data_IF_915090793098
#
_entry.id   IF_915090793098
#
_cell.length_a   1.000
_cell.length_b   1.000
_cell.length_c   1.000
_cell.angle_alpha   90.00
_cell.angle_beta   90.00
_cell.angle_gamma   90.00
#
_symmetry.space_group_name_H-M   'P 1'
#
loop_
_entity.id
_entity.type
_entity.pdbx_description
1 polymer ?
#
# COMPACT_ATOMS: atom_id res chain seq x y z
N UNK A 1 12.74 -15.62 14.70
CA UNK A 1 11.54 -15.59 14.81
C UNK A 1 10.49 -14.61 14.99
N UNK A 2 8.89 -14.57 14.88
CA UNK A 2 7.56 -13.74 14.18
C UNK A 2 8.37 -12.20 14.15
N UNK A 3 8.96 -12.19 15.79
CA UNK A 3 8.94 -10.58 16.25
C UNK A 3 10.65 -10.59 15.85
N UNK A 4 11.22 -11.16 15.62
CA UNK A 4 12.80 -11.01 14.98
C UNK A 4 12.23 -10.35 13.10
N UNK A 5 11.35 -11.15 12.45
CA UNK A 5 10.87 -10.61 11.49
C UNK A 5 10.43 -9.38 11.33
N UNK A 6 9.28 -8.94 12.41
CA UNK A 6 8.76 -7.66 11.89
C UNK A 6 10.03 -6.47 12.83
N UNK A 7 10.90 -6.90 13.89
CA UNK A 7 11.86 -6.07 14.31
C UNK A 7 12.89 -5.37 12.88
N UNK A 8 12.97 -6.67 12.15
CA UNK A 8 13.93 -6.11 10.66
C UNK A 8 13.13 -5.36 9.96
N UNK A 9 11.80 -5.48 9.89
CA UNK A 9 11.09 -4.97 8.96
C UNK A 9 11.07 -3.25 9.47
N UNK A 10 11.00 -3.23 10.67
CA UNK A 10 10.80 -1.66 11.48
C UNK A 10 12.16 -1.42 11.59
N UNK A 11 13.39 -2.01 11.40
CA UNK A 11 14.44 -1.47 11.64
C UNK A 11 15.14 -1.11 9.88
N UNK A 12 14.38 -1.77 8.84
CA UNK A 12 14.36 -1.10 7.53
C UNK A 12 13.85 0.34 7.40
N UNK A 13 12.33 0.40 8.17
CA UNK A 13 11.87 1.45 8.18
C UNK A 13 12.68 2.72 8.59
N UNK A 14 13.44 2.05 9.99
CA UNK A 14 13.73 3.44 10.32
C UNK A 14 15.22 3.86 9.80
N UNK A 15 16.00 2.62 9.24
CA UNK A 15 17.40 2.81 8.55
C UNK A 15 16.93 3.94 6.94
N UNK A 16 15.99 3.70 6.77
CA UNK A 16 15.26 4.67 5.92
C UNK A 16 15.06 6.37 6.12
N UNK A 17 14.26 6.44 7.24
CA UNK A 17 14.28 7.60 7.90
C UNK A 17 15.21 8.35 8.04
N UNK A 18 16.23 7.83 8.48
CA UNK A 18 17.56 8.13 8.86
C UNK A 18 18.31 8.51 8.02
N UNK A 19 18.27 8.36 6.67
CA UNK A 19 19.05 8.37 5.82
C UNK A 19 20.71 6.98 5.81
N UNK A 20 20.15 6.06 5.78
CA UNK A 20 21.18 4.90 5.68
C UNK A 20 21.50 4.65 4.17
N UNK A 21 22.51 3.88 3.66
CA UNK A 21 22.73 3.71 3.09
C UNK A 21 21.41 2.62 2.48
N UNK A 22 21.28 2.55 1.00
CA UNK A 22 20.28 1.97 0.61
C UNK A 22 20.35 0.44 0.55
N UNK A 23 21.46 0.13 0.75
CA UNK A 23 21.90 -1.64 0.85
C UNK A 23 21.70 -2.24 2.09
N UNK A 24 21.82 -1.04 2.88
CA UNK A 24 20.92 -1.99 4.58
C UNK A 24 19.93 -1.78 4.98
N UNK A 25 19.47 -0.94 4.07
CA UNK A 25 17.76 -0.71 4.16
C UNK A 25 17.13 -2.30 3.29
N UNK A 26 17.81 -2.42 2.02
CA UNK A 26 17.15 -3.73 1.02
C UNK A 26 17.79 -5.27 2.07
N UNK A 27 19.09 -4.75 3.20
CA UNK A 27 19.58 -6.05 3.58
C UNK A 27 18.71 -6.39 4.90
N UNK A 28 17.97 -5.48 5.45
CA UNK A 28 16.97 -5.17 6.95
C UNK A 28 15.86 -5.42 5.88
N UNK A 29 15.30 -5.50 4.67
CA UNK A 29 13.84 -6.22 4.36
C UNK A 29 14.26 -7.45 3.72
N UNK A 30 15.02 -8.23 2.92
CA UNK A 30 15.81 -9.43 2.51
C UNK A 30 15.56 -10.46 3.97
N UNK A 31 16.51 -9.66 4.88
CA UNK A 31 16.14 -10.55 6.07
C UNK A 31 15.19 -10.76 6.50
N UNK A 32 14.26 -9.33 6.77
CA UNK A 32 12.90 -9.81 7.17
C UNK A 32 11.62 -11.02 6.21
N UNK A 33 11.96 -10.56 5.01
CA UNK A 33 11.48 -11.66 3.97
C UNK A 33 12.07 -12.82 3.84
N UNK A 34 13.25 -13.43 4.33
CA UNK A 34 13.83 -14.67 4.46
C UNK A 34 13.19 -15.14 5.79
N UNK A 35 13.20 -14.37 7.21
CA UNK A 35 12.26 -14.56 8.29
C UNK A 35 10.43 -14.92 7.92
N UNK A 36 9.82 -14.71 7.35
CA UNK A 36 8.96 -14.87 7.08
C UNK A 36 8.25 -15.63 6.46
N UNK A 37 9.24 -16.45 5.04
CA UNK A 37 9.06 -17.47 4.27
C UNK A 37 9.64 -18.52 5.34
N UNK A 38 10.49 -18.54 6.35
CA UNK A 38 11.11 -19.66 7.12
C UNK A 38 9.96 -19.80 7.74
N UNK A 39 8.99 -18.96 8.38
CA UNK A 39 7.47 -19.26 9.16
C UNK A 39 6.31 -19.55 8.57
N UNK A 40 6.62 -19.60 7.21
CA UNK A 40 5.19 -19.64 6.73
C UNK A 40 4.13 -18.71 6.63
N UNK A 41 5.17 -17.32 7.38
CA UNK A 41 3.85 -15.93 7.71
C UNK A 41 3.60 -15.01 6.52
N UNK A 42 2.60 -15.68 6.02
CA UNK A 42 2.23 -14.82 4.88
C UNK A 42 1.49 -13.33 5.28
N UNK A 43 1.35 -12.70 6.35
CA UNK A 43 0.96 -11.31 7.03
C UNK A 43 2.35 -10.66 6.75
N UNK A 44 3.65 -10.96 7.93
CA UNK A 44 4.30 -10.49 7.37
C UNK A 44 5.15 -10.35 6.26
N UNK A 45 5.38 -11.50 5.61
CA UNK A 45 5.66 -11.46 3.79
C UNK A 45 4.97 -10.20 2.74
N UNK A 46 4.04 -10.18 3.63
CA UNK A 46 2.97 -9.32 2.92
C UNK A 46 3.32 -7.68 3.25
N UNK A 47 3.61 -7.44 4.71
CA UNK A 47 4.09 -6.39 4.83
C UNK A 47 5.32 -5.57 4.44
N UNK A 48 6.07 -6.89 4.62
CA UNK A 48 7.76 -6.71 3.79
C UNK A 48 7.70 -6.20 2.76
N UNK A 49 6.91 -6.96 0.97
CA UNK A 49 6.65 -6.35 0.12
C UNK A 49 5.93 -5.77 -0.28
N UNK A 50 5.24 -5.37 0.78
CA UNK A 50 4.77 -3.77 0.75
C UNK A 50 5.30 -2.60 1.21
N UNK A 51 6.35 -3.35 2.17
CA UNK A 51 7.45 -2.03 2.50
C UNK A 51 8.63 -2.09 1.62
N UNK A 52 8.74 -2.91 1.01
CA UNK A 52 9.95 -2.96 -0.33
C UNK A 52 9.63 -2.21 -1.74
N UNK A 53 8.20 -2.45 -2.05
CA UNK A 53 7.60 -1.50 -2.82
C UNK A 53 7.88 -0.33 -2.52
N UNK A 54 7.53 0.77 -1.24
CA UNK A 54 7.24 1.88 -1.03
C UNK A 54 9.03 2.39 -0.52
N UNK A 55 9.92 1.72 -0.30
CA UNK A 55 10.92 2.05 -0.58
C UNK A 55 11.49 2.39 -1.86
N UNK A 56 11.25 1.59 -2.76
CA UNK A 56 11.73 1.78 -4.49
C UNK A 56 11.02 2.61 -5.24
N UNK A 57 9.39 3.19 -4.44
CA UNK A 57 8.97 4.30 -5.21
C UNK A 57 9.76 5.43 -4.64
N UNK A 58 10.09 5.67 -3.61
CA UNK A 58 10.50 6.68 -2.70
C UNK A 58 12.46 6.90 -3.53
N UNK A 59 12.75 5.53 -3.62
CA UNK A 59 14.24 5.77 -4.47
C UNK A 59 13.90 6.14 -6.08
N UNK A 60 12.46 6.07 -6.62
CA UNK A 60 12.68 6.56 -7.82
C UNK A 60 12.47 5.03 -9.30
N UNK A 61 12.63 4.20 -8.28
CA UNK A 61 12.21 2.81 -9.13
C UNK A 61 10.99 2.31 -9.29
N UNK A 62 10.33 3.00 -10.13
CA UNK A 62 8.58 2.58 -10.16
C UNK A 62 8.53 0.90 -10.76
N UNK A 63 9.30 0.95 -11.59
CA UNK A 63 9.50 -1.01 -11.80
C UNK A 63 9.61 -2.01 -10.94
N UNK A 64 10.44 -1.79 -9.73
CA UNK A 64 11.30 -2.37 -9.03
C UNK A 64 9.77 -2.22 -8.06
N UNK A 65 9.41 -0.92 -7.74
CA UNK A 65 8.16 -0.72 -6.50
C UNK A 65 6.60 -1.77 -7.34
N UNK A 66 6.65 -1.60 -8.67
CA UNK A 66 5.68 -2.17 -9.51
C UNK A 66 5.72 -4.14 -9.28
N UNK A 67 7.01 -4.65 -9.04
CA UNK A 67 7.37 -5.83 -9.16
C UNK A 67 7.05 -6.09 -7.92
N UNK A 68 7.74 -5.80 -6.79
CA UNK A 68 7.02 -5.91 -5.14
C UNK A 68 5.55 -5.82 -4.73
N UNK A 69 4.87 -4.96 -5.64
CA UNK A 69 3.17 -4.73 -4.85
C UNK A 69 2.56 -5.54 -5.91
N UNK A 70 2.89 -5.97 -7.05
CA UNK A 70 2.50 -7.40 -7.93
C UNK A 70 2.59 -8.85 -7.21
N UNK A 71 3.26 -8.96 -6.45
CA UNK A 71 4.13 -10.35 -5.12
C UNK A 71 2.78 -10.25 -3.71
N UNK A 72 2.65 -8.73 -3.77
CA UNK A 72 2.10 -8.63 -2.70
C UNK A 72 1.01 -8.83 -2.92
N UNK A 73 0.02 -8.16 -3.70
CA UNK A 73 -0.83 -8.13 -3.98
C UNK A 73 -1.46 -9.56 -4.72
N UNK A 74 -0.61 -10.73 -5.41
CA UNK A 74 -0.96 -11.99 -5.49
C UNK A 74 -0.73 -12.96 -4.51
N UNK A 75 -0.01 -12.72 -3.22
CA UNK A 75 -0.50 -13.06 -2.19
C UNK A 75 -1.36 -12.10 -1.07
N UNK A 76 -1.88 -11.40 -0.99
CA UNK A 76 -3.31 -11.22 -0.25
C UNK A 76 -4.37 -11.60 -0.99
N UNK A 77 -4.83 -11.63 -2.45
CA UNK A 77 -5.59 -12.14 -3.25
C UNK A 77 -5.90 -14.01 -3.29
N UNK A 78 -4.63 -14.31 -2.98
CA UNK A 78 -4.37 -15.92 -2.24
C UNK A 78 -5.17 -16.49 -0.73
N UNK A 79 -4.58 -16.01 0.27
CA UNK A 79 -4.21 -16.27 0.94
C UNK A 79 -5.16 -15.55 2.60
N UNK A 80 -4.83 -13.82 1.95
CA UNK A 80 -5.07 -13.38 2.82
C UNK A 80 -6.71 -12.46 3.18
N UNK A 81 -7.00 -11.32 4.25
CA UNK A 81 -8.07 -10.52 4.47
C UNK A 81 -8.09 -9.92 3.37
N UNK A 82 -9.93 -9.55 3.13
CA UNK A 82 -10.05 -8.29 2.16
C UNK A 82 -9.38 -6.95 2.45
N UNK A 83 -8.73 -6.53 3.80
CA UNK A 83 -8.36 -5.99 4.11
C UNK A 83 -6.66 -5.57 3.14
N UNK A 84 -5.95 -6.83 3.58
CA UNK A 84 -4.55 -6.81 2.97
C UNK A 84 -4.85 -6.72 1.54
N UNK A 85 -5.93 -7.14 0.78
CA UNK A 85 -6.37 -7.36 -1.06
C UNK A 85 -6.51 -5.68 -1.33
N UNK A 86 -7.02 -5.04 -0.48
CA UNK A 86 -7.62 -3.31 -0.36
C UNK A 86 -6.28 -2.96 -0.59
N UNK A 87 -5.00 -2.70 0.43
CA UNK A 87 -4.10 -2.08 0.50
C UNK A 87 -3.44 -2.45 -1.00
N UNK A 88 -3.09 -3.49 -1.28
CA UNK A 88 -2.14 -4.07 -2.66
C UNK A 88 -2.79 -3.47 -3.75
N UNK A 89 -3.86 -3.61 -3.91
CA UNK A 89 -4.65 -2.88 -5.01
C UNK A 89 -4.67 -1.10 -4.83
N UNK A 90 -4.63 -1.00 -3.58
CA UNK A 90 -4.00 0.79 -3.28
C UNK A 90 -2.45 1.47 -3.92
N UNK A 91 -1.81 0.71 -2.95
CA UNK A 91 0.21 0.65 -3.67
C UNK A 91 -0.01 0.17 -4.85
N UNK A 92 -0.55 -1.06 -5.67
CA UNK A 92 0.14 -1.00 -6.88
C UNK A 92 -0.66 0.34 -7.73
N UNK A 93 -2.15 0.84 -7.47
CA UNK A 93 -2.69 2.12 -8.12
C UNK A 93 -1.39 3.48 -8.07
N UNK A 94 -1.46 3.45 -7.05
CA UNK A 94 -0.05 4.55 -6.68
C UNK A 94 0.76 4.33 -7.94
N UNK A 95 1.59 3.63 -7.68
CA UNK A 95 2.78 3.34 -8.66
C UNK A 95 2.52 3.54 -9.71
N UNK A 96 1.17 2.74 -10.70
CA UNK A 96 0.86 3.02 -11.82
C UNK A 96 0.31 3.98 -12.19
N UNK A 97 -0.33 5.03 -11.18
CA UNK A 97 -0.77 6.33 -11.78
C UNK A 97 0.63 7.63 -12.11
N UNK A 98 2.08 7.20 -11.98
CA UNK A 98 2.91 8.14 -12.24
C UNK A 98 3.30 7.74 -13.37
N UNK A 99 2.63 7.10 -14.09
CA UNK A 99 3.07 6.64 -16.24
C UNK A 99 1.51 7.07 -15.96
N UNK A 100 1.51 8.15 -17.07
CA UNK A 100 0.74 8.90 -17.70
C UNK A 100 -0.43 7.93 -18.56
N UNK A 101 0.24 6.98 -19.60
CA UNK A 101 -0.25 5.78 -20.50
C UNK A 101 -1.17 5.28 -19.56
N UNK A 102 -0.86 4.86 -18.33
CA UNK A 102 -1.26 3.72 -17.56
C UNK A 102 -2.53 4.24 -16.66
N UNK A 103 -2.40 5.43 -16.51
CA UNK A 103 -3.56 6.09 -15.67
C UNK A 103 -5.08 5.18 -15.62
N UNK A 104 -5.57 4.57 -16.76
CA UNK A 104 -6.52 3.91 -16.91
C UNK A 104 -6.54 2.66 -16.17
N UNK A 105 -5.43 2.15 -16.16
CA UNK A 105 -5.18 0.73 -14.68
C UNK A 105 -4.90 1.02 -14.01
N UNK A 106 -4.08 2.31 -13.41
CA UNK A 106 -4.52 2.87 -11.88
C UNK A 106 -5.86 2.90 -11.56
N UNK A 107 -6.57 3.57 -12.27
CA UNK A 107 -7.90 4.00 -11.73
C UNK A 107 -8.84 2.64 -11.45
N UNK A 108 -8.61 1.55 -12.43
CA UNK A 108 -8.96 0.36 -12.62
C UNK A 108 -9.01 -0.46 -10.89
N UNK A 109 -7.37 -0.46 -10.82
CA UNK A 109 -7.37 -0.58 -9.18
C UNK A 109 -7.67 0.20 -8.14
N UNK A 110 -7.54 1.04 -8.57
CA UNK A 110 -8.27 2.41 -7.13
C UNK A 110 -9.36 1.84 -6.97
N UNK A 111 -10.51 1.88 -7.63
CA UNK A 111 -12.04 1.47 -7.66
C UNK A 111 -12.03 -0.07 -6.98
N UNK A 112 -11.01 -1.17 -7.20
CA UNK A 112 -11.42 -2.51 -6.38
C UNK A 112 -10.42 -1.74 -5.05
N UNK A 113 -9.90 -0.99 -4.80
CA UNK A 113 -9.16 -0.94 -3.35
C UNK A 113 -10.56 -0.13 -2.41
N UNK A 114 -11.29 0.99 -3.25
CA UNK A 114 -12.37 1.65 -2.57
C UNK A 114 -13.59 0.57 -2.30
N UNK A 115 -13.68 -0.42 -3.58
CA UNK A 115 -14.70 -1.68 -3.00
C UNK A 115 -14.70 -2.48 -2.09
N UNK A 116 -13.20 -2.95 -1.79
CA UNK A 116 -12.82 -3.69 -0.56
C UNK A 116 -12.47 -3.08 0.45
N UNK A 117 -12.33 -2.14 0.67
CA UNK A 117 -12.69 -0.96 1.53
C UNK A 117 -13.49 -0.78 2.29
N UNK A 118 -14.81 -0.52 1.06
CA UNK A 118 -15.97 -0.51 1.90
C UNK A 118 -16.57 -1.89 2.62
N UNK A 119 -16.06 -2.99 1.73
CA UNK A 119 -16.49 -4.36 2.11
C UNK A 119 -15.85 -4.45 3.79
N UNK A 120 -14.82 -4.24 3.48
CA UNK A 120 -13.78 -4.27 5.25
C UNK A 120 -14.62 -3.47 6.08
N UNK A 121 -15.34 -2.73 6.19
CA UNK A 121 -15.78 -2.18 6.94
C UNK A 121 -14.97 -1.37 8.00
N UNK A 122 -15.47 -2.15 9.44
CA UNK A 122 -14.59 -1.82 10.62
C UNK A 122 -13.19 -2.36 10.43
N UNK A 123 -12.85 -2.95 8.88
CA UNK A 123 -11.68 -3.69 9.38
C UNK A 123 -10.51 -2.99 8.11
N UNK A 124 -11.33 -1.71 7.45
CA UNK A 124 -10.39 -0.83 6.46
C UNK A 124 -9.61 -0.26 7.56
N UNK A 125 -8.01 -0.01 6.74
CA UNK A 125 -7.07 0.54 7.40
C UNK A 125 -7.21 1.73 6.88
N UNK A 126 -6.89 2.87 8.22
CA UNK A 126 -7.25 4.48 8.33
C UNK A 126 -6.19 4.93 7.34
N UNK A 127 -4.80 4.37 7.64
CA UNK A 127 -3.95 5.48 6.83
C UNK A 127 -3.80 4.96 5.27
N UNK A 128 -4.43 3.27 4.72
CA UNK A 128 -4.43 2.67 3.11
C UNK A 128 -5.80 3.86 2.88
N UNK A 129 -6.64 3.86 3.41
CA UNK A 129 -7.69 4.92 3.09
C UNK A 129 -7.68 6.22 2.77
N UNK A 130 -6.49 6.83 3.54
CA UNK A 130 -5.89 7.89 3.89
C UNK A 130 -5.39 8.47 2.40
N UNK A 131 -3.92 7.22 2.19
CA UNK A 131 -3.07 7.11 0.98
C UNK A 131 -3.97 7.75 -0.10
N UNK A 132 -5.08 6.54 -0.53
CA UNK A 132 -6.24 6.43 -1.24
C UNK A 132 -6.76 7.47 -1.56
N UNK A 133 -7.72 8.38 -0.43
CA UNK A 133 -8.36 9.31 -0.89
C UNK A 133 -7.16 10.62 -1.73
N UNK A 134 -5.82 11.03 -1.10
CA UNK A 134 -4.65 11.57 -1.81
C UNK A 134 -4.62 11.02 -2.93
N UNK A 135 -4.67 10.05 -3.01
CA UNK A 135 -3.85 9.18 -4.75
C UNK A 135 -4.86 10.07 -5.87
N UNK A 136 -6.00 9.54 -5.49
CA UNK A 136 -7.52 10.34 -5.89
C UNK A 136 -7.59 11.77 -6.09
N UNK A 137 -7.48 12.65 -5.02
CA UNK A 137 -7.21 13.82 -5.14
C UNK A 137 -6.49 14.42 -6.37
N UNK A 138 -5.09 13.84 -5.92
CA UNK A 138 -3.59 13.93 -6.96
C UNK A 138 -4.54 13.88 -8.45
N UNK A 139 -5.32 12.63 -8.88
CA UNK A 139 -5.72 12.50 -10.00
C UNK A 139 -6.68 13.76 -10.54
N UNK A 140 -7.69 14.22 -9.88
CA UNK A 140 -8.44 15.20 -10.19
C UNK A 140 -8.26 16.14 -10.80
N UNK A 141 -6.89 16.76 -11.04
CA UNK A 141 -6.40 17.65 -11.23
C UNK A 141 -6.48 17.88 -12.73
N UNK A 142 -6.79 16.95 -13.65
CA UNK A 142 -5.97 16.84 -14.87
C UNK A 142 -7.42 17.39 -15.84
N UNK A 143 -7.46 17.13 -17.45
CA UNK A 143 -8.75 17.07 -17.78
C UNK A 143 -9.03 15.95 -18.56
N UNK A 144 -10.34 15.25 -18.95
CA UNK A 144 -10.66 14.17 -19.32
C UNK A 144 -11.03 13.02 -18.62
N UNK A 145 -11.47 11.89 -19.27
CA UNK A 145 -12.14 10.96 -18.63
C UNK A 145 -11.56 10.30 -17.01
N UNK A 146 -10.21 9.97 -17.00
CA UNK A 146 -9.81 9.48 -15.82
C UNK A 146 -9.82 10.31 -14.57
N UNK A 147 -10.10 11.74 -15.07
CA UNK A 147 -10.26 12.72 -14.06
C UNK A 147 -11.78 12.16 -13.02
N UNK A 148 -12.93 12.08 -14.47
CA UNK A 148 -14.05 12.39 -14.16
C UNK A 148 -14.02 11.13 -12.95
N UNK A 149 -13.71 10.23 -13.61
CA UNK A 149 -13.77 8.53 -12.57
C UNK A 149 -12.84 8.94 -11.55
N UNK A 150 -12.00 9.44 -11.12
CA UNK A 150 -11.29 10.01 -9.81
C UNK A 150 -11.98 10.60 -9.26
N UNK A 151 -12.63 11.45 -9.04
CA UNK A 151 -13.64 12.37 -8.66
C UNK A 151 -15.35 11.53 -8.51
N UNK A 152 -15.55 10.71 -9.32
CA UNK A 152 -16.61 9.62 -9.01
C UNK A 152 -16.43 8.39 -6.87
N UNK A 153 -14.96 8.52 -7.50
CA UNK A 153 -13.89 7.79 -6.45
C UNK A 153 -14.20 8.42 -5.35
N UNK A 154 -13.48 9.64 -5.51
CA UNK A 154 -13.30 10.73 -4.30
C UNK A 154 -14.28 10.91 -3.19
N UNK A 155 -15.67 10.69 -3.27
CA UNK A 155 -16.53 10.76 -2.28
C UNK A 155 -16.55 9.91 -1.52
N UNK A 156 -16.20 8.31 -2.02
CA UNK A 156 -16.41 7.38 -1.29
C UNK A 156 -15.21 7.27 -0.80
N UNK A 157 -13.94 7.18 -1.23
CA UNK A 157 -12.80 7.11 -0.54
C UNK A 157 -13.04 8.31 1.29
N UNK A 158 -13.68 9.71 0.66
CA UNK A 158 -14.19 10.59 1.88
C UNK A 158 -14.86 10.34 2.70
N UNK A 159 -16.16 9.37 2.44
CA UNK A 159 -17.00 8.86 3.37
C UNK A 159 -16.30 7.44 4.55
N UNK A 160 -15.36 6.61 3.64
CA UNK A 160 -14.37 5.74 4.37
C UNK A 160 -13.66 6.37 5.64
N UNK A 161 -12.98 7.62 5.18
CA UNK A 161 -12.48 8.29 6.34
C UNK A 161 -12.67 8.91 7.59
N UNK A 162 -13.89 9.50 6.67
CA UNK A 162 -15.25 9.62 8.36
C UNK A 162 -15.41 8.98 9.04
N UNK A 163 -16.20 7.70 8.16
CA UNK A 163 -16.12 6.72 8.91
C UNK A 163 -15.01 5.76 9.91
N UNK A 164 -13.92 6.18 9.57
CA UNK A 164 -12.71 5.99 10.47
C UNK A 164 -12.57 6.88 12.16
N UNK A 165 -12.44 7.90 11.71
CA UNK A 165 -12.95 9.04 12.35
C UNK A 165 -13.17 8.83 13.62
N UNK A 166 -15.13 8.49 12.92
CA UNK A 166 -16.41 8.39 13.98
C UNK A 166 -15.85 7.18 14.87
N UNK A 167 -15.27 5.92 14.52
CA UNK A 167 -14.66 4.89 15.27
C UNK A 167 -13.22 5.57 16.20
N UNK A 168 -12.82 6.28 15.96
CA UNK A 168 -11.59 6.51 16.77
C UNK A 168 -9.90 5.76 16.39
N UNK A 169 -10.14 5.00 14.98
CA UNK A 169 -9.83 4.87 14.44
C UNK A 169 -8.00 5.45 14.32
N UNK A 170 -7.74 6.66 15.00
CA UNK A 170 -6.38 7.30 14.49
C UNK A 170 -5.29 7.43 15.22
N UNK A 171 -4.47 6.66 15.17
CA UNK A 171 -3.34 6.74 16.20
C UNK A 171 -2.75 6.97 17.18
N UNK A 172 -3.23 5.22 18.32
CA UNK A 172 -2.28 4.82 18.79
C UNK A 172 -1.08 4.46 17.78
N UNK A 173 0.11 5.44 17.78
CA UNK A 173 1.34 4.86 17.12
C UNK A 173 2.30 5.93 17.14
N UNK A 174 2.65 6.48 18.06
CA UNK A 174 3.79 7.32 18.08
C UNK A 174 4.82 6.55 18.53
#
# INVERSE_FOLDING_TARGET
>A
GRSEGQACRLLARALEEGGAAEAQVEDAFKQALRIAHKQDDMELSFSVLTGMGSHALRAGDADLAEHFFLQAQTLAKRVLAEREEAIAEGNLAQCLALGESRRPEALAHFRKAVLLQERAGGSASPQAVRALHTDLQALCGGEGQQQQEARGLLPRAASLLQKARERGDWEEDL
#
